data_IF_997288348104
#
_entry.id   IF_997288348104
#
_cell.length_a   1.000
_cell.length_b   1.000
_cell.length_c   1.000
_cell.angle_alpha   90.00
_cell.angle_beta   90.00
_cell.angle_gamma   90.00
#
_symmetry.space_group_name_H-M   'P 1'
#
loop_
_entity.id
_entity.type
_entity.pdbx_description
1 polymer ?
#
# COMPACT_ATOMS: atom_id res chain seq x y z
N UNK A 1 25.07 13.59 15.45
CA UNK A 1 24.37 12.14 15.76
C UNK A 1 23.58 12.38 14.76
N UNK A 2 24.05 10.59 13.87
CA UNK A 2 22.79 9.71 12.66
C UNK A 2 22.30 8.78 14.00
N UNK A 3 20.78 10.26 13.86
CA UNK A 3 19.83 9.13 14.27
C UNK A 3 19.92 7.79 13.62
N UNK A 4 19.67 6.77 14.43
CA UNK A 4 19.52 5.13 14.25
C UNK A 4 18.15 4.92 13.02
N UNK A 5 18.25 4.60 12.02
CA UNK A 5 16.70 4.70 11.21
C UNK A 5 16.03 3.56 11.55
N UNK A 6 14.76 4.05 11.95
CA UNK A 6 13.84 3.17 12.38
C UNK A 6 12.72 2.58 12.33
N UNK A 7 11.97 1.68 12.26
CA UNK A 7 11.27 1.44 11.39
C UNK A 7 9.89 2.08 12.27
N UNK A 8 8.92 2.78 11.94
CA UNK A 8 8.16 4.08 13.15
C UNK A 8 6.74 3.18 12.04
N UNK A 9 6.10 2.84 11.27
CA UNK A 9 4.88 2.32 11.11
C UNK A 9 5.03 1.27 10.24
N UNK A 10 4.02 0.29 10.23
CA UNK A 10 3.73 -0.84 9.54
C UNK A 10 1.83 -0.83 9.14
N UNK A 11 1.91 -0.80 8.04
CA UNK A 11 0.62 -1.24 7.22
C UNK A 11 0.17 -2.67 6.32
N UNK A 12 -1.04 -2.47 5.79
CA UNK A 12 -1.26 -3.31 5.23
C UNK A 12 -2.79 -3.00 4.48
N UNK A 13 -2.78 -2.96 3.64
CA UNK A 13 -4.02 -2.81 2.80
C UNK A 13 -5.03 -3.90 2.01
N UNK A 14 -5.77 -4.38 3.01
CA UNK A 14 -6.32 -5.95 2.60
C UNK A 14 -7.38 -5.73 1.50
N UNK A 15 -7.90 -4.85 0.75
CA UNK A 15 -8.76 -4.68 -0.41
C UNK A 15 -7.97 -3.39 -1.03
N UNK A 16 -7.66 -3.60 -2.37
CA UNK A 16 -7.06 -2.44 -3.54
C UNK A 16 -8.00 -1.23 -3.35
N UNK A 17 -7.52 -0.13 -3.10
CA UNK A 17 -8.37 1.02 -2.84
C UNK A 17 -8.91 1.61 -1.30
N UNK A 18 -8.89 0.60 -0.91
CA UNK A 18 -9.58 0.64 0.87
C UNK A 18 -8.75 1.29 1.86
N UNK A 19 -9.41 1.18 2.71
CA UNK A 19 -8.33 1.80 3.87
C UNK A 19 -7.12 1.03 4.49
N UNK A 20 -5.79 1.66 5.14
CA UNK A 20 -4.99 0.83 5.63
C UNK A 20 -5.22 0.38 6.94
N UNK A 21 -4.65 -1.05 7.24
CA UNK A 21 -4.35 -1.10 8.62
C UNK A 21 -3.53 -1.32 9.39
N UNK A 22 -3.16 -0.93 10.35
CA UNK A 22 -1.95 -0.20 10.70
C UNK A 22 -1.57 -1.78 11.67
N UNK A 23 -0.17 -2.50 11.53
CA UNK A 23 0.18 -3.86 12.13
C UNK A 23 1.38 -3.29 13.62
N UNK A 24 1.16 -3.34 14.38
CA UNK A 24 2.00 -3.32 15.38
C UNK A 24 3.62 -4.40 15.08
N UNK A 25 3.29 -5.13 14.78
CA UNK A 25 4.62 -6.77 14.02
C UNK A 25 3.61 -7.45 12.81
N UNK A 26 4.35 -7.89 12.04
CA UNK A 26 4.39 -8.46 10.69
C UNK A 26 5.26 -9.33 10.79
N UNK A 27 4.63 -10.73 10.44
CA UNK A 27 5.98 -12.04 9.78
C UNK A 27 6.00 -11.49 8.21
N UNK A 28 7.07 -11.58 7.84
CA UNK A 28 7.31 -11.76 6.71
C UNK A 28 7.77 -12.57 5.63
N UNK A 29 7.31 -13.56 4.68
CA UNK A 29 8.03 -14.61 4.16
C UNK A 29 8.97 -14.40 2.85
N UNK A 30 9.98 -15.25 2.76
CA UNK A 30 10.75 -15.25 1.55
C UNK A 30 9.78 -14.73 -0.17
N UNK A 31 10.17 -14.08 -0.75
CA UNK A 31 9.67 -13.55 -2.14
C UNK A 31 7.76 -13.06 -2.00
N UNK A 32 7.50 -13.18 -0.97
CA UNK A 32 6.22 -12.49 -0.64
C UNK A 32 5.56 -11.31 -0.18
N UNK A 33 4.68 -10.85 -0.32
CA UNK A 33 4.26 -9.32 0.06
C UNK A 33 3.79 -9.28 1.64
N UNK A 34 3.70 -8.43 1.96
CA UNK A 34 2.62 -8.41 3.41
C UNK A 34 1.59 -9.28 3.60
N UNK A 35 1.83 -10.52 4.47
CA UNK A 35 0.24 -11.02 4.48
C UNK A 35 -1.12 -10.28 4.37
N UNK A 36 -1.48 -10.63 3.45
CA UNK A 36 -3.23 -10.03 2.79
C UNK A 36 -3.28 -8.92 2.66
N UNK A 37 -1.90 -8.58 2.17
CA UNK A 37 -1.71 -6.88 1.61
C UNK A 37 -2.17 -6.91 0.20
N UNK A 38 -3.34 -6.09 -0.48
CA UNK A 38 -4.00 -6.23 -1.48
C UNK A 38 -4.11 -7.50 -2.01
N UNK A 39 -4.60 -8.34 -1.02
CA UNK A 39 -5.18 -9.93 -1.47
C UNK A 39 -6.92 -10.33 -2.05
N UNK A 40 -7.78 -8.77 -1.75
CA UNK A 40 -8.87 -8.79 -2.72
C UNK A 40 -8.48 -7.61 -3.57
N UNK A 41 -9.08 -7.43 -4.64
CA UNK A 41 -9.76 -6.28 -5.24
C UNK A 41 -11.00 -6.07 -5.88
N UNK A 42 -11.45 -5.28 -6.27
CA UNK A 42 -13.08 -4.94 -6.76
C UNK A 42 -12.75 -4.75 -8.31
N UNK A 43 -13.10 -5.32 -8.67
CA UNK A 43 -13.54 -5.56 -10.40
C UNK A 43 -14.62 -4.04 -10.29
N UNK A 44 -14.41 -3.29 -11.77
CA UNK A 44 -14.93 -2.12 -12.05
C UNK A 44 -15.31 -2.87 -13.44
N UNK A 45 -16.38 -3.09 -13.80
CA UNK A 45 -16.75 -3.50 -15.02
C UNK A 45 -16.81 -5.28 -15.33
N UNK A 46 -16.87 -5.31 -16.26
CA UNK A 46 -16.84 -6.73 -17.18
C UNK A 46 -15.62 -7.11 -16.95
N UNK A 47 -15.59 -8.40 -15.81
CA UNK A 47 -15.30 -9.09 -15.06
C UNK A 47 -13.94 -9.58 -16.46
N UNK A 48 -12.53 -9.51 -15.69
CA UNK A 48 -11.50 -9.79 -16.56
C UNK A 48 -10.35 -10.62 -15.73
N UNK A 49 -10.32 -10.86 -14.48
CA UNK A 49 -9.73 -11.79 -13.64
C UNK A 49 -10.26 -13.16 -13.67
N UNK A 50 -9.33 -13.89 -14.33
CA UNK A 50 -9.57 -15.03 -13.69
C UNK A 50 -8.57 -15.83 -12.87
N UNK A 51 -9.46 -16.24 -11.21
CA UNK A 51 -8.79 -16.77 -10.25
C UNK A 51 -8.24 -18.12 -10.41
N UNK A 52 -8.16 -18.64 -11.62
CA UNK A 52 -7.94 -20.33 -11.94
C UNK A 52 -6.51 -19.91 -12.70
N UNK A 53 -6.30 -18.71 -13.43
CA UNK A 53 -5.33 -17.97 -14.25
C UNK A 53 -4.75 -16.85 -13.66
N UNK A 54 -4.66 -16.82 -12.60
CA UNK A 54 -4.18 -15.23 -12.25
C UNK A 54 -3.09 -14.46 -12.86
N UNK A 55 -3.26 -13.34 -13.33
CA UNK A 55 -1.94 -12.21 -14.13
C UNK A 55 -2.48 -11.05 -13.28
N UNK A 56 -1.47 -10.32 -13.77
CA UNK A 56 -1.34 -8.92 -13.29
C UNK A 56 -2.10 -8.45 -14.07
N UNK A 57 -2.96 -7.70 -14.03
CA UNK A 57 -4.00 -6.27 -14.85
C UNK A 57 -4.14 -4.85 -14.63
N UNK A 58 -4.13 -4.24 -15.83
CA UNK A 58 -4.17 -3.10 -15.36
C UNK A 58 -4.58 -2.26 -14.01
N UNK A 59 -4.69 -1.34 -13.25
CA UNK A 59 -4.92 -0.97 -11.82
C UNK A 59 -6.82 -0.76 -12.22
N UNK A 60 -6.85 0.34 -13.80
CA UNK A 60 -7.83 0.54 -14.19
C UNK A 60 -9.16 -0.68 -14.18
N UNK A 61 -8.34 -1.85 -14.54
CA UNK A 61 -9.48 -3.02 -14.06
C UNK A 61 -10.70 -3.14 -13.06
N UNK A 62 -9.68 -2.32 -11.92
CA UNK A 62 -10.55 -2.10 -10.26
C UNK A 62 -11.07 -0.81 -10.00
N UNK A 63 -12.00 -0.77 -9.04
CA UNK A 63 -11.81 0.41 -8.13
C UNK A 63 -10.23 1.03 -7.52
N UNK A 64 -10.67 2.29 -7.91
CA UNK A 64 -9.07 2.67 -7.67
C UNK A 64 -9.27 3.98 -6.72
N UNK A 65 -8.17 4.59 -5.77
CA UNK A 65 -8.59 6.10 -5.40
C UNK A 65 -8.14 7.18 -6.68
N UNK A 66 -7.59 6.69 -7.41
CA UNK A 66 -7.00 7.85 -8.74
C UNK A 66 -7.98 7.91 -9.52
N UNK A 67 -8.79 7.13 -9.42
CA UNK A 67 -10.47 7.22 -10.16
C UNK A 67 -11.28 7.92 -9.38
N UNK A 68 -11.21 7.04 -8.15
CA UNK A 68 -12.78 6.72 -7.54
C UNK A 68 -12.18 7.41 -5.77
N UNK A 69 -12.46 8.35 -5.82
CA UNK A 69 -11.47 9.28 -4.39
C UNK A 69 -12.86 9.34 -3.32
N UNK A 70 -14.22 8.68 -3.63
CA UNK A 70 -15.10 8.29 -2.18
C UNK A 70 -15.07 6.89 -1.55
N UNK A 71 -13.43 5.86 -2.24
CA UNK A 71 -13.24 4.97 -1.53
C UNK A 71 -12.31 5.30 -0.51
N UNK A 72 -11.93 6.71 -0.39
CA UNK A 72 -11.22 7.11 0.81
C UNK A 72 -12.22 7.22 2.29
N UNK A 73 -13.52 7.49 2.13
CA UNK A 73 -14.24 8.09 2.80
C UNK A 73 -14.58 7.16 3.78
N UNK A 74 -14.47 5.63 3.04
CA UNK A 74 -14.88 4.23 3.44
C UNK A 74 -13.57 4.34 4.98
N UNK A 75 -13.85 3.95 5.86
CA UNK A 75 -12.82 3.44 7.09
C UNK A 75 -13.41 1.79 6.97
N UNK A 76 -11.94 0.90 6.82
CA UNK A 76 -12.38 -0.67 6.82
C UNK A 76 -11.22 -1.45 7.91
N UNK A 77 -11.86 -2.39 8.50
CA UNK A 77 -11.21 -2.84 9.65
C UNK A 77 -11.31 -4.58 8.74
N UNK A 78 -10.42 -5.35 8.98
CA UNK A 78 -10.03 -6.43 8.33
C UNK A 78 -9.77 -7.34 10.17
N UNK A 79 -10.41 -8.52 9.91
CA UNK A 79 -9.96 -9.97 10.76
C UNK A 79 -9.25 -10.41 10.17
N UNK A 80 -8.10 -10.97 10.56
CA UNK A 80 -7.24 -11.62 9.70
C UNK A 80 -7.63 -13.39 10.18
N UNK A 81 -8.37 -13.63 11.42
CA UNK A 81 -8.70 -15.03 11.71
C UNK A 81 -10.18 -15.15 11.16
N UNK A 82 -10.79 -14.54 10.66
CA UNK A 82 -11.85 -14.78 9.97
C UNK A 82 -12.20 -14.31 8.88
N UNK A 83 -11.09 -13.65 7.81
CA UNK A 83 -11.00 -12.64 7.06
C UNK A 83 -12.32 -12.12 6.63
N UNK A 84 -12.56 -11.84 7.98
CA UNK A 84 -14.31 -10.49 7.47
C UNK A 84 -13.78 -9.18 7.36
N UNK A 85 -14.09 -8.44 6.32
CA UNK A 85 -13.81 -7.19 5.99
C UNK A 85 -15.32 -6.09 6.71
N UNK A 86 -14.88 -5.26 7.46
CA UNK A 86 -16.24 -4.30 8.13
C UNK A 86 -15.84 -2.88 7.60
N UNK A 87 -16.45 -2.29 6.64
CA UNK A 87 -16.82 -1.19 6.01
C UNK A 87 -17.74 -0.50 6.92
N UNK A 88 -16.86 1.47 7.70
CA UNK A 88 -17.80 2.50 8.00
C UNK A 88 -17.87 3.33 7.48
N UNK A 89 -18.22 3.96 7.49
CA UNK A 89 -18.68 5.71 7.23
C UNK A 89 -18.88 6.40 8.34
N UNK A 90 -18.29 7.84 8.42
CA UNK A 90 -18.75 8.74 9.41
C UNK A 90 -19.12 7.90 11.13
N UNK A 91 -17.59 7.03 11.04
CA UNK A 91 -17.77 5.76 12.53
C UNK A 91 -18.54 4.91 12.35
N UNK A 92 -19.30 4.96 11.59
CA UNK A 92 -20.76 3.77 12.14
C UNK A 92 -20.79 2.75 10.94
N UNK A 93 -20.32 1.31 11.49
CA UNK A 93 -20.88 0.08 10.21
C UNK A 93 -21.36 -0.06 9.44
N UNK A 94 -21.50 -0.10 8.03
CA UNK A 94 -21.95 0.33 6.80
C UNK A 94 -22.55 -1.18 6.24
N UNK A 95 -21.11 -2.17 6.35
CA UNK A 95 -21.53 -3.46 5.77
C UNK A 95 -20.56 -4.62 6.45
N UNK A 96 -20.54 -5.61 5.95
CA UNK A 96 -19.77 -6.63 7.05
C UNK A 96 -19.78 -7.67 6.14
N UNK A 97 -18.27 -8.75 5.73
CA UNK A 97 -18.88 -9.94 4.98
C UNK A 97 -17.45 -10.85 5.17
N UNK A 98 -17.65 -11.82 5.13
CA UNK A 98 -16.40 -12.57 5.39
C UNK A 98 -15.92 -12.90 4.02
N UNK A 99 -14.78 -12.78 3.68
CA UNK A 99 -14.16 -12.29 2.23
C UNK A 99 -13.93 -13.64 1.42
N UNK A 100 -13.73 -14.61 2.50
CA UNK A 100 -13.50 -16.11 2.02
C UNK A 100 -14.47 -16.97 1.50
N UNK A 101 -15.87 -16.46 1.83
CA UNK A 101 -17.00 -16.87 1.53
C UNK A 101 -17.83 -15.99 0.21
N UNK A 102 -18.56 -16.37 -0.56
CA UNK A 102 -19.09 -16.03 -1.18
C UNK A 102 -20.54 -14.99 -0.73
N UNK A 103 -20.67 -15.48 -0.03
CA UNK A 103 -22.02 -14.78 0.83
C UNK A 103 -21.52 -13.56 1.32
N UNK A 104 -20.63 -13.47 2.03
CA UNK A 104 -19.74 -12.53 2.70
C UNK A 104 -19.10 -11.37 1.51
N UNK A 105 -18.77 -11.99 0.43
CA UNK A 105 -18.13 -11.19 -0.58
C UNK A 105 -19.56 -10.41 -1.56
N UNK A 106 -20.81 -11.08 -1.74
CA UNK A 106 -21.60 -10.67 -2.24
C UNK A 106 -22.70 -9.67 -0.96
N UNK A 107 -22.29 -9.39 0.25
CA UNK A 107 -22.74 -8.43 1.16
C UNK A 107 -22.18 -6.90 0.94
N UNK A 108 -20.54 -7.46 1.15
CA UNK A 108 -20.22 -6.02 0.74
C UNK A 108 -19.98 -5.81 -1.24
N UNK A 109 -20.33 -6.14 -2.21
CA UNK A 109 -20.48 -6.05 -3.39
C UNK A 109 -21.71 -5.21 -3.33
N UNK A 110 -22.54 -5.70 -3.06
CA UNK A 110 -24.15 -5.17 -3.09
C UNK A 110 -23.88 -3.83 -2.05
N UNK A 111 -23.17 -3.70 -1.02
CA UNK A 111 -23.17 -2.27 -0.35
C UNK A 111 -22.43 -1.19 -1.47
N UNK A 112 -21.15 -1.71 -2.28
CA UNK A 112 -20.32 -1.11 -2.65
C UNK A 112 -21.18 -0.49 -4.46
N UNK A 113 -21.83 -1.49 -5.02
CA UNK A 113 -22.94 -1.27 -5.72
C UNK A 113 -23.92 -0.03 -5.74
N UNK A 114 -24.26 0.23 -4.66
CA UNK A 114 -25.13 0.86 -4.18
C UNK A 114 -24.12 2.13 -3.70
N UNK A 115 -23.06 2.32 -3.45
CA UNK A 115 -22.11 3.33 -2.80
C UNK A 115 -21.19 4.36 -4.03
N UNK A 116 -20.85 3.36 -5.16
CA UNK A 116 -20.16 3.67 -5.81
C UNK A 116 -21.00 3.85 -7.24
N UNK A 117 -22.48 4.15 -7.29
CA UNK A 117 -23.19 3.14 -8.74
C UNK A 117 -23.00 4.33 -9.56
N UNK A 118 -22.10 5.44 -9.15
CA UNK A 118 -21.97 6.36 -10.61
C UNK A 118 -20.80 6.64 -10.95
N UNK A 119 -19.97 5.85 -10.36
CA UNK A 119 -18.45 5.73 -10.43
C UNK A 119 -18.36 3.96 -11.32
N UNK A 120 -19.13 3.03 -11.13
CA UNK A 120 -19.33 1.55 -12.01
C UNK A 120 -19.28 1.61 -13.15
N UNK A 121 -18.75 0.88 -14.09
CA UNK A 121 -18.88 0.35 -15.52
C UNK A 121 -19.59 -0.77 -15.52
N UNK A 122 -19.78 -1.48 -14.30
CA UNK A 122 -20.80 -2.77 -14.28
C UNK A 122 -20.89 -2.94 -12.82
N UNK A 123 -21.43 -4.38 -12.45
CA UNK A 123 -21.92 -5.22 -11.25
C UNK A 123 -20.19 -4.78 -10.72
N UNK A 124 -19.93 -4.46 -9.73
CA UNK A 124 -18.82 -4.87 -8.91
C UNK A 124 -18.64 -6.34 -8.31
N UNK A 125 -16.92 -6.83 -8.31
CA UNK A 125 -17.19 -8.32 -8.28
C UNK A 125 -15.79 -8.21 -6.96
N UNK A 126 -16.13 -8.35 -6.13
CA UNK A 126 -14.77 -8.93 -5.23
C UNK A 126 -14.03 -10.10 -6.07
N UNK A 127 -13.01 -10.20 -6.36
CA UNK A 127 -11.92 -10.96 -6.78
C UNK A 127 -10.84 -11.21 -6.07
N UNK A 128 -9.67 -12.53 -6.07
CA UNK A 128 -8.85 -13.05 -4.86
C UNK A 128 -7.96 -14.29 -6.03
N UNK A 129 -6.69 -14.73 -5.36
CA UNK A 129 -6.75 -15.47 -5.79
C UNK A 129 -5.55 -16.35 -4.91
N UNK A 130 -4.95 -17.67 -4.91
CA UNK A 130 -3.90 -17.86 -3.54
C UNK A 130 -2.82 -17.22 -4.49
N UNK A 131 -1.92 -17.00 -3.32
CA UNK A 131 -0.70 -16.02 -3.50
C UNK A 131 -0.55 -15.14 -4.16
N UNK A 132 -2.12 -14.20 -5.04
CA UNK A 132 -1.85 -13.85 -5.98
C UNK A 132 -2.40 -11.63 -4.79
N UNK A 133 -1.17 -10.91 -5.35
CA UNK A 133 -1.60 -9.27 -4.79
C UNK A 133 -1.75 -8.59 -6.10
N UNK A 134 -3.10 -8.19 -5.82
CA UNK A 134 -3.46 -6.99 -6.73
C UNK A 134 -2.81 -5.22 -6.43
N UNK A 135 -1.02 -6.06 -6.14
CA UNK A 135 -0.32 -4.59 -6.19
C UNK A 135 -0.31 -3.54 -7.75
N UNK A 136 0.34 -2.03 -7.45
CA UNK A 136 0.32 -1.79 -9.23
C UNK A 136 1.50 -2.16 -9.95
N UNK A 137 2.21 -3.12 -9.49
CA UNK A 137 3.57 -3.52 -10.11
C UNK A 137 2.95 -5.66 -10.08
N UNK A 138 3.49 -6.12 -11.09
CA UNK A 138 3.84 -7.93 -11.11
C UNK A 138 4.47 -8.46 -9.94
N UNK A 139 5.81 -7.73 -9.94
CA UNK A 139 6.95 -8.15 -8.78
C UNK A 139 5.96 -8.45 -7.09
N UNK A 140 6.14 -8.99 -6.80
CA UNK A 140 6.03 -9.63 -5.63
C UNK A 140 7.04 -8.65 -4.18
N UNK A 141 6.03 -7.87 -4.14
CA UNK A 141 6.95 -7.10 -2.84
C UNK A 141 6.58 -6.11 -1.74
N UNK A 142 7.32 -5.42 -1.34
CA UNK A 142 6.47 -4.51 0.08
C UNK A 142 7.22 -2.74 -0.60
N UNK A 143 5.97 -2.22 -0.06
CA UNK A 143 6.42 -0.77 -0.36
C UNK A 143 6.94 0.31 0.42
N UNK A 144 7.90 0.97 0.87
CA UNK A 144 8.93 1.87 1.81
C UNK A 144 8.98 3.19 1.42
N UNK A 145 8.52 4.23 2.66
CA UNK A 145 8.85 5.19 2.59
C UNK A 145 9.29 6.06 4.05
N UNK A 146 10.24 7.12 3.73
CA UNK A 146 11.01 7.28 4.31
C UNK A 146 10.19 9.04 5.16
N UNK A 147 10.06 9.18 6.29
CA UNK A 147 9.14 10.16 6.53
C UNK A 147 10.70 11.43 6.76
N UNK A 148 11.81 11.61 6.61
CA UNK A 148 12.07 12.96 6.23
C UNK A 148 12.19 12.91 4.70
N UNK A 149 11.92 12.39 3.95
CA UNK A 149 11.66 12.44 2.54
C UNK A 149 10.23 13.20 2.35
N UNK A 150 9.57 12.54 3.20
CA UNK A 150 7.95 13.43 3.43
C UNK A 150 8.17 14.84 3.75
N UNK A 151 8.82 14.86 5.29
CA UNK A 151 9.48 16.13 5.53
C UNK A 151 9.65 17.26 4.39
N UNK A 152 10.31 16.71 3.54
CA UNK A 152 10.85 17.73 2.16
C UNK A 152 9.85 18.09 1.40
N UNK A 153 9.35 17.11 1.00
CA UNK A 153 8.31 17.63 0.15
C UNK A 153 7.10 18.05 0.98
N UNK A 154 6.65 18.14 2.14
CA UNK A 154 5.91 18.67 3.06
C UNK A 154 6.15 20.27 2.75
N UNK A 155 7.83 20.33 2.87
CA UNK A 155 8.57 21.94 3.55
C UNK A 155 8.02 22.75 1.93
N UNK A 156 8.00 21.78 0.70
CA UNK A 156 7.73 22.16 -0.40
C UNK A 156 6.53 22.92 -1.14
N UNK A 157 5.38 21.67 -0.96
CA UNK A 157 4.35 21.94 -0.78
C UNK A 157 3.54 23.64 0.98
N UNK A 158 4.28 23.64 1.81
CA UNK A 158 3.89 24.58 2.90
C UNK A 158 2.92 24.22 3.45
N UNK A 159 2.81 22.56 3.66
CA UNK A 159 1.52 22.01 4.05
C UNK A 159 2.30 20.81 4.43
N UNK A 160 0.95 19.94 5.99
CA UNK A 160 1.48 18.97 6.51
C UNK A 160 0.73 18.01 5.23
N UNK A 161 1.31 16.51 4.98
CA UNK A 161 0.76 15.41 4.60
C UNK A 161 0.53 14.38 5.27
N UNK A 162 -0.63 13.67 4.81
CA UNK A 162 -0.84 12.23 5.78
C UNK A 162 0.32 11.39 4.80
N UNK A 163 0.94 10.37 5.59
CA UNK A 163 2.00 9.69 4.96
C UNK A 163 1.18 8.39 4.51
N UNK A 164 -0.32 8.08 4.76
CA UNK A 164 -0.68 7.45 4.33
C UNK A 164 -1.39 7.28 2.23
N UNK A 165 -1.36 8.74 2.46
CA UNK A 165 -1.78 8.91 0.65
C UNK A 165 -0.67 7.98 -0.24
N UNK A 166 0.58 7.68 0.50
CA UNK A 166 1.63 7.16 -0.57
C UNK A 166 1.43 5.40 -0.83
N UNK A 167 0.34 5.01 0.88
CA UNK A 167 -0.19 3.93 0.88
C UNK A 167 1.20 2.36 1.02
N UNK A 168 1.94 3.06 1.87
CA UNK A 168 3.22 2.45 2.46
C UNK A 168 2.92 1.29 2.99
N UNK A 169 3.80 0.29 2.84
CA UNK A 169 3.63 -1.11 3.81
C UNK A 169 4.63 -0.73 5.14
N UNK A 170 5.85 -0.38 4.92
CA UNK A 170 6.70 -0.05 5.72
C UNK A 170 7.03 1.99 5.95
N UNK A 171 6.67 2.40 6.93
CA UNK A 171 7.48 3.73 7.34
C UNK A 171 8.33 3.65 8.37
N UNK A 172 9.66 4.19 7.88
CA UNK A 172 11.09 4.80 8.16
C UNK A 172 11.13 6.37 8.63
N UNK A 173 11.86 6.34 10.29
CA UNK A 173 12.11 7.62 9.81
C UNK A 173 14.35 7.53 10.31
N UNK A 174 14.66 8.64 10.61
CA UNK A 174 16.04 8.72 10.89
C UNK A 174 16.68 8.23 9.87
N UNK A 175 16.45 8.35 8.29
CA UNK A 175 17.64 8.30 7.40
C UNK A 175 17.15 9.92 6.82
N UNK A 176 18.34 10.17 6.12
CA UNK A 176 18.40 11.78 5.92
C UNK A 176 17.24 11.78 4.38
N UNK A 177 16.98 12.81 4.13
CA UNK A 177 15.62 13.08 2.88
C UNK A 177 16.13 12.35 2.26
N UNK A 178 15.23 11.32 0.79
CA UNK A 178 15.75 10.93 -0.18
C UNK A 178 16.95 9.91 -0.28
N UNK A 179 17.73 9.56 1.03
CA UNK A 179 18.47 8.41 1.08
C UNK A 179 18.23 7.10 0.44
N UNK A 180 16.77 6.66 0.63
CA UNK A 180 16.39 5.13 0.38
C UNK A 180 16.13 5.43 -1.29
N UNK A 181 16.44 6.56 -1.92
CA UNK A 181 16.58 6.34 -3.74
C UNK A 181 18.40 5.93 -4.12
N UNK A 182 19.01 5.88 -3.23
CA UNK A 182 20.90 5.58 -2.66
C UNK A 182 20.65 4.17 -2.38
N UNK A 183 19.30 3.28 -1.87
CA UNK A 183 19.69 2.24 -1.77
C UNK A 183 19.33 1.00 -2.67
N UNK A 184 19.02 1.05 -3.94
CA UNK A 184 18.60 0.47 -4.80
C UNK A 184 19.72 -0.57 -5.29
N UNK A 185 19.22 -1.63 -5.68
CA UNK A 185 20.46 -2.91 -5.05
C UNK A 185 20.78 -3.39 -4.26
N UNK A 186 20.80 -2.58 -2.91
CA UNK A 186 21.09 -2.83 -1.76
C UNK A 186 20.11 -3.74 -0.73
N UNK A 187 20.71 -4.51 0.02
CA UNK A 187 19.85 -4.99 1.02
C UNK A 187 19.66 -4.39 2.24
N UNK A 188 18.17 -3.98 2.84
CA UNK A 188 18.03 -3.68 4.20
C UNK A 188 17.85 -4.96 5.23
N UNK A 189 19.05 -4.91 6.04
CA UNK A 189 18.44 -5.80 7.16
C UNK A 189 17.85 -4.79 8.42
N UNK A 190 16.68 -5.56 8.66
CA UNK A 190 15.17 -5.10 9.83
C UNK A 190 15.68 -6.15 10.65
N UNK A 191 15.98 -5.38 12.28
CA UNK A 191 15.79 -5.42 13.88
C UNK A 191 16.70 -6.92 13.86
N UNK A 192 16.05 -7.64 15.02
CA UNK A 192 16.94 -9.09 15.42
C UNK A 192 16.32 -9.90 14.45
N UNK A 193 15.32 -9.53 14.15
CA UNK A 193 13.79 -10.75 13.56
C UNK A 193 14.73 -11.60 12.08
N UNK A 194 15.60 -11.27 11.83
CA UNK A 194 16.20 -11.77 10.72
C UNK A 194 15.82 -11.49 9.22
N UNK A 195 14.61 -10.04 9.26
CA UNK A 195 14.09 -9.71 8.48
C UNK A 195 15.40 -9.17 7.31
N UNK A 196 15.36 -9.55 5.69
CA UNK A 196 16.43 -8.95 4.61
C UNK A 196 14.77 -8.11 3.57
N UNK A 197 15.30 -7.18 3.53
CA UNK A 197 15.01 -6.42 2.15
C UNK A 197 15.82 -6.12 1.10
N UNK A 198 15.67 -6.29 0.30
CA UNK A 198 16.32 -5.84 -1.51
C UNK A 198 15.66 -4.77 -2.40
N UNK A 199 16.33 -3.62 -1.86
CA UNK A 199 15.44 -2.17 -2.58
C UNK A 199 15.51 -2.39 -4.66
N UNK A 200 14.59 -2.65 -5.03
CA UNK A 200 14.30 -2.76 -6.22
C UNK A 200 13.77 -1.94 -7.14
N UNK A 201 13.29 -0.77 -6.95
CA UNK A 201 12.85 0.19 -7.64
C UNK A 201 12.41 1.47 -6.94
N UNK A 202 12.47 2.45 -7.88
CA UNK A 202 11.53 3.66 -6.71
C UNK A 202 10.06 3.58 -7.27
N UNK A 203 9.21 4.13 -6.37
CA UNK A 203 7.66 4.33 -6.94
C UNK A 203 7.28 5.31 -7.41
N UNK A 204 6.71 5.35 -8.75
CA UNK A 204 6.28 6.41 -9.66
C UNK A 204 5.00 6.52 -8.66
N UNK A 205 4.36 7.56 -8.96
CA UNK A 205 3.68 8.81 -7.99
C UNK A 205 2.38 8.84 -9.01
N UNK A 206 1.12 8.65 -9.25
CA UNK A 206 -0.07 8.94 -9.65
C UNK A 206 -1.30 9.40 -9.01
N UNK A 207 -2.01 10.05 -9.68
CA UNK A 207 -3.08 11.06 -8.88
C UNK A 207 -3.70 10.49 -7.60
N UNK A 208 -3.49 9.05 -7.83
CA UNK A 208 -4.44 8.56 -6.61
C UNK A 208 -3.74 9.20 -4.95
N UNK A 209 -2.36 9.71 -5.50
CA UNK A 209 -1.51 10.80 -3.81
C UNK A 209 -2.32 12.12 -3.37
N UNK A 210 -3.34 12.23 -4.35
CA UNK A 210 -4.00 14.03 -4.59
C UNK A 210 -4.78 13.80 -3.91
N UNK A 211 -5.31 12.46 -3.28
CA UNK A 211 -6.60 12.23 -2.55
C UNK A 211 -6.32 11.99 -0.97
N UNK A 212 -7.22 12.79 -0.17
CA UNK A 212 -6.54 12.39 1.17
C UNK A 212 -7.58 11.66 1.83
N UNK A 213 -6.63 10.12 2.62
CA UNK A 213 -7.31 9.30 2.80
C UNK A 213 -8.15 9.21 4.08
N UNK A 214 -8.46 10.79 4.67
CA UNK A 214 -9.27 10.41 5.90
C UNK A 214 -10.37 11.23 5.27
N UNK A 215 -10.53 11.87 4.28
CA UNK A 215 -11.61 13.19 3.72
C UNK A 215 -12.06 12.36 2.62
N UNK A 216 -11.48 11.79 1.78
CA UNK A 216 -11.52 11.81 0.22
C UNK A 216 -11.18 13.05 -0.65
N UNK A 217 -11.16 14.02 -0.10
CA UNK A 217 -10.59 15.52 -0.75
C UNK A 217 -9.61 15.25 -1.65
N UNK A 218 -10.05 15.71 -3.08
CA UNK A 218 -8.49 15.72 -4.13
C UNK A 218 -7.68 17.05 -3.58
N UNK A 219 -7.36 17.33 -2.94
CA UNK A 219 -6.58 18.56 -1.72
C UNK A 219 -5.20 18.88 -2.21
N UNK A 220 -4.61 18.02 -3.39
CA UNK A 220 -3.17 18.16 -3.54
C UNK A 220 -2.79 17.74 -4.56
N UNK A 221 -1.46 17.87 -5.33
CA UNK A 221 -0.87 17.73 -6.64
C UNK A 221 0.73 17.25 -6.50
N UNK A 222 0.65 16.34 -5.74
CA UNK A 222 1.82 15.74 -5.24
C UNK A 222 2.74 14.97 -6.84
N UNK A 223 1.90 14.34 -7.62
CA UNK A 223 2.92 14.30 -8.61
C UNK A 223 3.82 14.95 -9.62
N UNK A 224 2.63 16.47 -9.54
CA UNK A 224 3.36 17.47 -10.60
C UNK A 224 4.08 18.25 -9.49
N UNK A 225 3.77 18.37 -8.36
CA UNK A 225 4.73 18.87 -7.36
C UNK A 225 6.24 18.36 -7.59
N UNK A 226 6.00 17.12 -7.21
CA UNK A 226 7.86 16.18 -7.33
C UNK A 226 8.56 16.07 -8.77
N UNK A 227 7.77 16.40 -9.87
CA UNK A 227 7.78 16.72 -11.24
C UNK A 227 8.96 18.17 -11.24
N UNK A 228 7.93 19.32 -10.88
CA UNK A 228 8.64 20.59 -11.02
C UNK A 228 9.59 20.26 -9.81
N UNK A 229 9.84 20.06 -8.38
CA UNK A 229 10.85 20.26 -7.89
C UNK A 229 12.07 19.43 -7.93
N UNK A 230 11.93 18.23 -8.53
CA UNK A 230 12.91 16.99 -8.62
C UNK A 230 13.37 16.06 -10.08
N UNK A 231 12.12 16.88 -11.00
CA UNK A 231 12.63 16.00 -11.98
C UNK A 231 11.91 14.74 -12.61
N UNK A 232 11.34 14.22 -11.50
CA UNK A 232 10.67 13.05 -11.38
C UNK A 232 9.52 12.84 -10.48
N UNK A 233 8.48 11.47 -10.59
CA UNK A 233 7.59 11.82 -9.68
C UNK A 233 7.38 10.25 -8.99
N UNK A 234 8.80 10.25 -8.74
CA UNK A 234 8.74 8.76 -7.51
C UNK A 234 8.77 9.65 -5.94
N UNK A 235 8.28 8.97 -5.42
CA UNK A 235 8.25 8.62 -3.78
C UNK A 235 8.64 7.76 -3.18
N UNK A 236 9.30 7.45 -2.25
CA UNK A 236 9.54 6.07 -1.74
C UNK A 236 10.10 4.67 -2.79
N UNK A 237 10.44 3.57 -2.34
CA UNK A 237 11.03 2.60 -3.06
C UNK A 237 10.13 1.14 -2.48
N UNK A 238 10.31 0.21 -3.58
CA UNK A 238 9.68 -1.40 -3.76
C UNK A 238 11.02 -1.74 -3.13
N UNK A 239 10.41 -3.03 -2.35
CA UNK A 239 11.26 -3.81 -1.85
C UNK A 239 10.97 -5.57 -1.93
N UNK A 240 11.84 -6.39 -2.11
CA UNK A 240 11.30 -7.85 -2.27
C UNK A 240 12.23 -8.12 -1.15
N UNK A 241 11.38 -8.97 -0.02
CA UNK A 241 11.64 -10.02 1.24
C UNK A 241 12.60 -10.89 0.58
N UNK A 242 13.98 -10.78 0.83
CA UNK A 242 15.14 -11.81 0.25
C UNK A 242 15.45 -12.89 1.65
N UNK A 243 14.78 -12.65 2.85
CA UNK A 243 14.81 -13.27 3.82
C UNK A 243 13.98 -13.13 4.87
N UNK A 244 12.63 -14.40 5.45
CA UNK A 244 11.87 -14.13 6.07
C UNK A 244 12.27 -13.48 7.32
N UNK A 245 11.15 -13.59 7.98
CA UNK A 245 11.21 -12.95 9.71
C UNK A 245 10.05 -11.96 10.19
N UNK A 246 10.21 -11.82 11.26
CA UNK A 246 9.32 -11.11 12.58
C UNK A 246 9.88 -9.11 12.23
N UNK A 247 9.29 -8.19 11.62
CA UNK A 247 9.09 -7.17 11.61
C UNK A 247 8.14 -6.62 12.45
N UNK A 248 8.60 -5.50 13.17
CA UNK A 248 8.29 -4.65 14.41
C UNK A 248 8.34 -3.08 14.32
N UNK A 249 7.15 -2.63 14.84
CA UNK A 249 7.30 -1.16 14.86
C UNK A 249 8.67 -0.95 15.70
N UNK A 250 9.30 -0.09 15.34
CA UNK A 250 10.79 0.03 16.59
C UNK A 250 12.22 -0.59 16.11
N UNK A 251 12.45 -1.82 15.16
CA UNK A 251 13.03 -2.51 14.89
C UNK A 251 14.32 -1.54 13.75
N UNK A 252 15.30 -1.74 14.48
CA UNK A 252 16.67 -0.67 13.68
C UNK A 252 16.97 -1.06 11.75
N UNK A 253 16.82 0.11 11.17
CA UNK A 253 17.23 -0.39 9.91
C UNK A 253 18.69 -0.33 9.36
N UNK A 254 19.40 -1.02 9.12
CA UNK A 254 20.49 -1.04 8.70
C UNK A 254 20.85 -1.22 6.73
N UNK A 255 22.00 -0.18 6.38
CA UNK A 255 21.87 -0.66 5.08
C UNK A 255 23.40 -1.76 4.51
N UNK A 256 23.42 -2.79 4.02
CA UNK A 256 24.27 -3.95 3.90
C UNK A 256 25.37 -2.75 2.44
N UNK A 257 26.31 -2.12 2.98
CA UNK A 257 27.16 -1.71 1.97
C UNK A 257 27.13 -2.76 0.68
N UNK A 258 27.01 -1.82 -0.31
CA UNK A 258 26.85 -2.69 -1.87
C UNK A 258 27.93 -4.12 -1.81
N UNK A 259 27.95 -5.37 -1.65
CA UNK A 259 28.28 -6.36 -2.45
C UNK A 259 29.23 -5.59 -3.23
N UNK A 260 30.81 -5.20 -3.38
CA UNK A 260 31.01 -5.61 -4.74
C UNK A 260 31.13 -6.59 -5.52
N UNK A 261 30.72 -6.24 -7.40
CA UNK A 261 30.81 -7.25 -7.65
C UNK A 261 31.96 -8.15 -7.95
N UNK A 262 31.52 -9.34 -8.53
CA UNK A 262 32.52 -10.96 -8.19
C UNK A 262 33.57 -10.34 -9.39
#
# INVERSE_FOLDING_TARGET
MTDDITVTGLYRYPVKGLSPQALPRVRLEQGETMPFDRAWAVENGPGRFDQNAPRHLPKAAFLMLMRDERLATLQTSFDEATQTLTIARGGKPVSRGDLATKTGRSIIEQFLAAYMKDSLRGPPRIVSAPGHSFTDIAEQGVHLINLATLADLERVMGRKLNPLRFRPNIVISGAAPWAEFGWLGQELRIGSGGVRLEITDRVGRCAATNVDPETGARDADIPARLERQWGHRDFGVYAKVTARGVLTCGDAVSTSAARAPA
#
